data_IF_708327814347
#
_entry.id   IF_708327814347
#
_cell.length_a   1.000
_cell.length_b   1.000
_cell.length_c   1.000
_cell.angle_alpha   90.00
_cell.angle_beta   90.00
_cell.angle_gamma   90.00
#
_symmetry.space_group_name_H-M   'P 1'
#
loop_
_entity.id
_entity.type
_entity.pdbx_description
1 polymer ?
#
# COMPACT_ATOMS: atom_id res chain seq x y z
N UNK A 1 22.63 28.68 -30.74
CA UNK A 1 23.44 27.93 -29.73
C UNK A 1 22.08 27.11 -29.10
N UNK A 2 22.74 26.06 -27.99
CA UNK A 2 21.17 25.21 -27.64
C UNK A 2 21.38 26.14 -26.15
N UNK A 3 20.38 26.32 -25.48
CA UNK A 3 19.84 27.38 -24.50
C UNK A 3 19.80 26.49 -23.41
N UNK A 4 18.95 25.08 -23.61
CA UNK A 4 18.29 24.45 -22.66
C UNK A 4 18.86 23.38 -22.24
N UNK A 5 18.46 22.18 -21.27
CA UNK A 5 18.78 20.88 -20.80
C UNK A 5 17.20 20.04 -20.93
N UNK A 6 17.41 18.98 -21.97
CA UNK A 6 16.56 18.38 -21.50
C UNK A 6 16.06 17.26 -20.48
N UNK A 7 15.03 18.21 -19.57
CA UNK A 7 14.54 17.72 -18.20
C UNK A 7 13.86 16.24 -18.58
N UNK A 8 13.63 15.65 -19.32
CA UNK A 8 12.99 13.98 -19.38
C UNK A 8 13.47 12.80 -18.08
N UNK A 9 12.84 12.81 -17.56
CA UNK A 9 12.93 12.03 -16.62
C UNK A 9 13.00 10.46 -17.46
N UNK A 10 13.87 9.62 -17.76
CA UNK A 10 13.43 8.03 -18.39
C UNK A 10 13.14 7.46 -17.08
N UNK A 11 12.87 5.72 -17.49
CA UNK A 11 12.23 4.88 -16.62
C UNK A 11 13.20 4.69 -15.73
N UNK A 12 14.66 4.58 -15.49
CA UNK A 12 15.72 4.49 -14.48
C UNK A 12 15.82 5.85 -13.74
N UNK A 13 14.64 6.60 -13.53
CA UNK A 13 14.73 7.89 -13.13
C UNK A 13 15.77 8.71 -12.97
N UNK A 14 16.74 8.69 -14.48
CA UNK A 14 18.11 9.98 -14.72
C UNK A 14 17.55 10.70 -15.49
N UNK A 15 17.69 11.96 -15.78
CA UNK A 15 17.63 12.83 -16.49
C UNK A 15 18.15 12.65 -17.84
N UNK A 16 17.34 13.16 -18.97
CA UNK A 16 18.28 13.20 -20.20
C UNK A 16 19.17 13.93 -20.64
N UNK A 17 19.40 15.24 -19.97
CA UNK A 17 19.67 16.38 -20.22
C UNK A 17 20.72 16.49 -21.40
N UNK A 18 20.31 16.06 -22.47
CA UNK A 18 20.69 16.13 -24.04
C UNK A 18 20.67 18.06 -24.15
N UNK A 19 21.49 18.67 -24.59
CA UNK A 19 21.49 20.08 -25.42
C UNK A 19 20.13 20.54 -26.02
N UNK A 20 19.52 21.11 -25.81
CA UNK A 20 18.57 21.34 -26.90
C UNK A 20 17.96 22.84 -26.94
N UNK A 21 17.24 23.56 -27.96
CA UNK A 21 16.98 24.85 -28.29
C UNK A 21 15.53 25.11 -28.07
N UNK A 22 14.84 24.41 -27.53
CA UNK A 22 13.42 24.45 -27.08
C UNK A 22 13.25 23.69 -25.79
N UNK A 23 12.62 24.86 -25.19
CA UNK A 23 12.32 24.05 -23.57
C UNK A 23 11.41 23.22 -23.21
N UNK A 24 10.74 22.67 -24.71
CA UNK A 24 9.92 21.28 -24.41
C UNK A 24 10.54 19.95 -24.18
N UNK A 25 11.51 19.99 -24.52
CA UNK A 25 12.50 18.86 -24.76
C UNK A 25 13.45 18.86 -26.19
N UNK A 26 14.53 17.63 -25.82
CA UNK A 26 15.67 17.72 -26.94
C UNK A 26 14.72 16.68 -28.01
N UNK A 27 15.12 16.78 -29.30
CA UNK A 27 14.03 16.08 -30.29
C UNK A 27 14.20 14.52 -29.98
N UNK A 28 14.45 14.27 -29.34
CA UNK A 28 13.73 12.54 -28.81
C UNK A 28 12.94 12.85 -27.94
N UNK A 29 12.14 13.79 -27.10
CA UNK A 29 11.57 13.21 -26.05
C UNK A 29 10.62 15.20 -25.97
N UNK A 30 10.17 16.05 -26.60
CA UNK A 30 9.67 17.14 -27.19
C UNK A 30 8.05 16.72 -27.04
N UNK A 31 7.81 15.25 -27.59
CA UNK A 31 6.29 15.29 -28.12
C UNK A 31 5.73 14.32 -26.60
N UNK A 32 6.70 14.21 -25.30
CA UNK A 32 6.49 13.68 -24.24
C UNK A 32 6.41 14.62 -23.01
N UNK A 33 6.91 16.12 -23.38
CA UNK A 33 6.82 17.38 -22.57
C UNK A 33 5.83 16.52 -21.47
N UNK A 34 4.70 16.96 -21.81
CA UNK A 34 3.20 17.21 -21.18
C UNK A 34 3.09 16.17 -20.24
N UNK A 35 3.56 14.91 -20.66
CA UNK A 35 3.59 13.65 -19.81
C UNK A 35 4.30 13.50 -18.96
N UNK A 36 5.76 14.11 -19.29
CA UNK A 36 6.80 14.02 -18.21
C UNK A 36 6.88 15.19 -16.74
N UNK A 37 6.12 16.18 -17.39
CA UNK A 37 5.96 17.64 -16.26
C UNK A 37 4.53 17.30 -15.93
N UNK A 38 3.87 15.83 -16.15
CA UNK A 38 3.27 15.20 -14.78
C UNK A 38 3.77 14.54 -14.11
N UNK A 39 4.83 13.72 -14.13
CA UNK A 39 5.74 12.58 -13.45
C UNK A 39 5.46 13.41 -11.91
N UNK A 40 5.18 13.03 -10.83
CA UNK A 40 5.09 13.20 -9.51
C UNK A 40 6.36 12.59 -8.84
N UNK A 41 7.34 13.28 -7.58
CA UNK A 41 7.81 12.05 -6.73
C UNK A 41 6.88 10.59 -6.15
N UNK A 42 7.74 9.72 -6.14
CA UNK A 42 6.68 8.25 -5.34
C UNK A 42 6.57 8.65 -3.73
N UNK A 43 5.24 8.59 -3.46
CA UNK A 43 5.02 8.91 -2.17
C UNK A 43 5.26 8.28 -0.50
N UNK A 44 5.85 7.20 -1.24
CA UNK A 44 6.99 6.49 -0.82
C UNK A 44 8.36 6.77 0.19
N UNK A 45 7.96 7.04 1.66
CA UNK A 45 9.78 7.92 2.42
C UNK A 45 10.34 6.89 1.33
N UNK A 46 11.30 8.05 1.55
CA UNK A 46 12.95 7.89 1.04
C UNK A 46 12.91 7.16 -0.29
N UNK A 47 12.10 6.99 -1.35
CA UNK A 47 12.03 6.63 -2.61
C UNK A 47 12.54 8.24 -3.41
N UNK A 48 13.10 7.98 -4.41
CA UNK A 48 14.02 8.60 -5.35
C UNK A 48 12.88 8.82 -6.83
N UNK A 49 12.24 7.70 -6.80
CA UNK A 49 11.62 8.21 -8.12
C UNK A 49 10.10 8.97 -8.36
N UNK A 50 10.46 9.14 -9.87
CA UNK A 50 9.44 9.47 -10.50
C UNK A 50 7.87 9.24 -11.00
N UNK A 51 6.94 9.33 -10.92
CA UNK A 51 5.85 8.26 -11.19
C UNK A 51 4.86 9.30 -12.14
N UNK A 52 3.82 8.88 -12.91
CA UNK A 52 2.97 9.38 -14.03
C UNK A 52 1.74 8.70 -13.28
N UNK A 53 1.75 7.68 -12.58
CA UNK A 53 0.78 6.80 -11.91
C UNK A 53 -0.54 7.56 -10.81
N UNK A 54 -1.18 7.20 -11.18
CA UNK A 54 -2.49 8.59 -10.06
C UNK A 54 -2.73 7.66 -8.90
N UNK A 55 -2.23 6.89 -8.87
CA UNK A 55 -1.39 6.25 -7.29
C UNK A 55 -0.50 6.55 -5.86
N UNK A 56 0.37 7.81 -7.02
CA UNK A 56 1.68 8.28 -6.51
C UNK A 56 2.62 7.46 -5.87
N UNK A 57 2.45 5.88 -6.12
CA UNK A 57 3.48 5.00 -5.63
C UNK A 57 4.12 4.57 -7.19
N UNK A 58 5.70 4.40 -7.26
CA UNK A 58 6.17 4.17 -8.36
C UNK A 58 6.05 2.55 -8.69
N UNK A 59 5.73 1.82 -9.90
CA UNK A 59 5.36 0.86 -10.31
C UNK A 59 6.03 -0.13 -9.22
N UNK A 60 7.01 -0.13 -8.36
CA UNK A 60 8.03 -1.13 -7.54
C UNK A 60 6.77 -1.49 -6.35
N UNK A 61 6.77 0.44 -5.76
CA UNK A 61 5.50 0.62 -4.72
C UNK A 61 4.41 -0.07 -5.17
N UNK A 62 3.55 0.54 -5.99
CA UNK A 62 2.25 -0.02 -6.09
C UNK A 62 2.31 -1.72 -6.10
N UNK A 63 2.91 -2.32 -7.19
CA UNK A 63 3.02 -3.64 -6.86
C UNK A 63 3.57 -4.40 -5.52
N UNK A 64 4.17 -4.25 -4.76
CA UNK A 64 4.22 -4.29 -3.44
C UNK A 64 2.97 -4.40 -2.56
N UNK A 65 2.44 -3.00 -2.81
CA UNK A 65 1.34 -2.83 -1.97
C UNK A 65 0.17 -3.32 -2.47
N UNK A 66 -0.01 -3.97 -3.88
CA UNK A 66 -1.07 -4.52 -4.17
C UNK A 66 -1.19 -6.14 -3.90
N UNK A 67 0.31 -6.18 -3.87
CA UNK A 67 0.70 -7.82 -3.44
C UNK A 67 0.55 -8.01 -2.24
N UNK A 68 0.54 -7.20 -0.93
CA UNK A 68 0.59 -7.27 0.34
C UNK A 68 -0.98 -7.40 0.37
N UNK A 69 -1.98 -6.43 -0.23
CA UNK A 69 -3.51 -6.21 0.06
C UNK A 69 -3.84 -7.79 -0.52
N UNK A 70 -3.21 -8.28 -1.17
CA UNK A 70 -3.90 -9.63 -2.16
C UNK A 70 -3.28 -10.87 -1.03
N UNK A 71 -2.02 -10.94 -0.70
CA UNK A 71 -2.21 -11.80 0.80
C UNK A 71 -2.99 -11.57 1.60
N UNK A 72 -3.48 -10.17 1.85
CA UNK A 72 -4.25 -10.35 3.12
C UNK A 72 -5.55 -10.55 2.81
N UNK A 73 -6.10 -10.07 1.84
CA UNK A 73 -7.20 -10.70 1.37
C UNK A 73 -7.14 -12.66 1.39
N UNK A 74 -6.37 -13.17 0.91
CA UNK A 74 -6.54 -14.65 0.68
C UNK A 74 -6.65 -14.99 2.27
N UNK A 75 -5.79 -14.29 3.45
CA UNK A 75 -5.46 -14.75 4.61
C UNK A 75 -7.20 -14.48 5.21
N UNK A 76 -7.72 -13.50 5.36
CA UNK A 76 -8.77 -13.44 5.77
C UNK A 76 -9.70 -13.94 5.38
N UNK A 77 -10.34 -14.02 3.94
CA UNK A 77 -11.10 -14.68 3.16
C UNK A 77 -10.90 -15.98 3.69
N UNK A 78 -9.99 -16.95 3.97
CA UNK A 78 -9.45 -18.65 4.33
C UNK A 78 -10.42 -18.53 5.54
N UNK A 79 -9.59 -17.42 6.74
CA UNK A 79 -10.38 -17.38 8.08
C UNK A 79 -11.77 -17.17 8.34
N UNK A 80 -12.34 -16.65 7.44
CA UNK A 80 -13.94 -16.56 7.61
C UNK A 80 -14.44 -17.77 6.60
N UNK A 81 -13.37 -18.68 6.38
CA UNK A 81 -13.72 -20.04 5.75
C UNK A 81 -14.05 -20.95 6.75
N UNK A 82 -13.00 -20.71 7.86
CA UNK A 82 -13.37 -22.18 9.09
C UNK A 82 -14.58 -22.14 9.63
N UNK A 83 -15.80 -22.87 9.20
CA UNK A 83 -16.23 -23.00 10.47
C UNK A 83 -16.16 -23.09 11.59
N UNK A 84 -16.57 -22.41 12.87
CA UNK A 84 -16.56 -22.71 14.22
C UNK A 84 -16.76 -24.57 14.23
N UNK A 85 -15.26 -25.40 13.82
CA UNK A 85 -15.53 -26.33 14.67
C UNK A 85 -15.15 -26.68 16.02
N UNK A 86 -16.14 -26.37 16.62
CA UNK A 86 -16.42 -26.30 18.22
C UNK A 86 -17.86 -26.73 18.41
N UNK A 87 -18.03 -27.87 18.22
CA UNK A 87 -19.28 -28.42 19.35
C UNK A 87 -20.65 -28.08 19.17
N UNK A 88 -21.42 -28.70 18.58
CA UNK A 88 -22.85 -28.83 19.24
C UNK A 88 -23.05 -30.08 18.81
N UNK A 89 -22.66 -30.81 19.63
CA UNK A 89 -23.49 -32.52 19.97
C UNK A 89 -23.40 -32.34 21.23
N UNK A 90 -24.98 -32.52 21.53
CA UNK A 90 -25.30 -33.45 22.67
C UNK A 90 -25.12 -32.84 24.07
N UNK A 91 -26.00 -31.85 24.20
CA UNK A 91 -26.33 -32.08 26.16
C UNK A 91 -27.15 -33.39 26.50
N UNK A 92 -25.98 -33.90 27.78
CA UNK A 92 -26.85 -33.93 28.90
C UNK A 92 -26.01 -35.04 29.45
N UNK A 93 -25.99 -34.37 31.05
CA UNK A 93 -26.23 -34.92 32.20
C UNK A 93 -24.58 -34.88 33.24
N UNK A 94 -24.54 -34.09 34.10
CA UNK A 94 -23.70 -34.08 35.75
C UNK A 94 -22.23 -33.43 35.92
N UNK A 95 -22.42 -32.34 36.72
CA UNK A 95 -21.38 -32.13 37.41
C UNK A 95 -21.43 -33.18 39.17
N UNK A 96 -20.30 -32.93 38.88
CA UNK A 96 -19.80 -32.37 40.14
C UNK A 96 -17.87 -31.44 39.93
N UNK A 97 -18.05 -30.53 40.84
CA UNK A 97 -16.95 -29.94 41.52
C UNK A 97 -15.23 -30.28 41.11
N UNK A 98 -14.80 -28.61 41.04
CA UNK A 98 -13.46 -28.34 41.20
C UNK A 98 -12.75 -28.49 42.73
N UNK A 99 -11.96 -28.58 42.79
CA UNK A 99 -11.25 -27.45 43.52
C UNK A 99 -9.59 -27.18 43.00
N UNK A 100 -9.38 -25.85 42.75
CA UNK A 100 -7.87 -25.28 42.01
C UNK A 100 -6.48 -25.68 42.61
N UNK A 101 -5.43 -25.35 42.23
CA UNK A 101 -4.77 -24.01 41.19
C UNK A 101 -3.47 -24.55 40.69
N UNK A 102 -2.16 -23.84 40.45
CA UNK A 102 -2.09 -22.78 39.15
C UNK A 102 -1.43 -23.12 37.84
N UNK A 103 -2.05 -22.20 37.08
CA UNK A 103 -0.97 -22.38 35.88
C UNK A 103 -0.06 -21.19 35.74
N UNK A 104 1.18 -21.24 35.39
CA UNK A 104 1.97 -20.49 34.86
C UNK A 104 2.29 -20.30 33.51
N UNK A 105 1.87 -19.12 32.84
CA UNK A 105 1.76 -18.46 31.44
C UNK A 105 3.23 -18.09 31.34
N UNK A 106 3.82 -18.28 30.54
CA UNK A 106 4.72 -17.27 30.19
C UNK A 106 4.71 -17.18 28.59
N UNK A 107 4.29 -16.16 28.05
CA UNK A 107 3.96 -15.77 26.75
C UNK A 107 4.92 -14.96 26.38
N UNK A 108 5.97 -15.20 25.10
CA UNK A 108 6.70 -14.22 24.39
C UNK A 108 5.72 -13.15 23.47
N UNK A 109 5.62 -12.04 24.05
CA UNK A 109 4.83 -10.85 23.23
C UNK A 109 5.37 -10.81 22.08
N UNK A 110 4.35 -11.47 21.29
CA UNK A 110 4.76 -10.91 19.71
C UNK A 110 3.97 -9.16 19.25
N UNK A 111 3.73 -8.45 20.60
CA UNK A 111 2.63 -7.56 20.39
C UNK A 111 3.36 -6.02 20.16
N UNK A 112 4.60 -5.97 19.47
CA UNK A 112 5.23 -4.59 19.82
C UNK A 112 5.29 -4.03 18.27
N UNK A 113 4.92 -5.18 17.16
CA UNK A 113 5.02 -4.04 15.88
C UNK A 113 3.59 -3.53 15.14
N UNK A 114 2.55 -4.03 16.17
CA UNK A 114 1.30 -3.15 15.53
C UNK A 114 0.81 -2.02 15.66
N UNK A 115 1.90 -1.51 16.72
CA UNK A 115 0.99 0.17 17.34
C UNK A 115 1.78 1.36 15.99
N UNK A 116 2.75 0.89 15.18
CA UNK A 116 3.02 2.24 14.18
C UNK A 116 2.87 2.49 12.44
N UNK A 117 2.36 1.38 12.66
CA UNK A 117 1.83 1.63 10.67
C UNK A 117 0.65 1.39 10.59
N UNK A 118 -0.17 1.58 11.25
CA UNK A 118 -2.08 1.37 10.79
C UNK A 118 -2.63 2.05 11.16
N UNK A 119 -2.59 3.29 11.95
CA UNK A 119 -3.58 4.77 11.82
C UNK A 119 -3.80 5.50 10.61
N UNK A 120 -2.82 5.64 9.86
CA UNK A 120 -2.34 6.54 8.67
C UNK A 120 -2.83 5.36 7.61
N UNK A 121 -3.12 4.64 7.20
CA UNK A 121 -3.37 3.26 5.89
C UNK A 121 -4.48 3.47 6.37
N UNK A 122 -5.41 3.25 7.80
CA UNK A 122 -6.66 2.79 7.60
C UNK A 122 -7.73 4.39 7.38
N UNK A 123 -6.33 5.83 7.84
CA UNK A 123 -6.94 6.72 7.83
C UNK A 123 -7.51 6.82 6.16
N UNK A 124 -6.38 6.83 5.43
CA UNK A 124 -6.56 6.92 4.33
C UNK A 124 -7.89 6.32 3.40
N UNK A 125 -7.75 4.81 3.96
CA UNK A 125 -9.40 4.35 3.58
C UNK A 125 -10.40 4.84 3.82
N UNK A 126 -10.62 4.89 4.64
CA UNK A 126 -12.10 5.67 5.70
C UNK A 126 -12.16 6.66 4.55
N UNK A 127 -11.27 7.71 4.17
CA UNK A 127 -11.14 8.91 3.79
C UNK A 127 -11.66 9.11 2.32
N UNK A 128 -11.30 7.58 1.67
CA UNK A 128 -11.55 7.81 0.04
C UNK A 128 -13.03 7.10 0.30
N UNK A 129 -13.27 6.50 1.03
CA UNK A 129 -14.92 5.94 0.98
C UNK A 129 -16.20 7.15 1.34
N UNK A 130 -16.01 8.03 2.08
CA UNK A 130 -16.33 9.18 2.37
C UNK A 130 -16.56 9.87 1.08
N UNK A 131 -15.29 9.92 -0.10
CA UNK A 131 -15.41 10.86 -1.20
C UNK A 131 -16.49 10.62 -2.11
N UNK A 132 -16.37 9.08 -2.14
CA UNK A 132 -17.06 8.66 -3.32
C UNK A 132 -18.50 8.25 -2.98
N UNK A 133 -19.22 9.06 -1.87
CA UNK A 133 -20.81 8.83 -0.80
C UNK A 133 -21.24 10.30 -1.69
N UNK A 134 -20.13 11.15 -1.60
CA UNK A 134 -20.65 12.75 -1.49
C UNK A 134 -20.63 12.75 -3.26
N UNK A 135 -20.63 12.59 -3.80
CA UNK A 135 -20.54 12.88 -5.68
C UNK A 135 -21.19 12.27 -6.63
N UNK A 136 -22.50 11.43 -5.55
CA UNK A 136 -23.71 11.21 -6.28
C UNK A 136 -25.04 11.71 -5.49
N UNK A 137 -25.32 13.39 -5.98
CA UNK A 137 -26.23 13.71 -5.67
C UNK A 137 -26.45 14.54 -7.09
#
# INVERSE_FOLDING_TARGET
MARFTCAFIKKDNTICGNKCCDPTGCYRHWKLYEKNQKKKPCLFSGCGYHTDNDSGYCSSHSAKIYSHNYRMRQKYGAEALQPAKTSELSDEALRPRIPEAPVSKSDVSSASIHEHLFPASLQLFADSLRKDLTDSI
#
